data_IF_551388081527
#
_entry.id   IF_551388081527
#
_cell.length_a   1.000
_cell.length_b   1.000
_cell.length_c   1.000
_cell.angle_alpha   90.00
_cell.angle_beta   90.00
_cell.angle_gamma   90.00
#
_symmetry.space_group_name_H-M   'P 1'
#
loop_
_entity.id
_entity.type
_entity.pdbx_description
1 polymer ?
#
# COMPACT_ATOMS: atom_id res chain seq x y z
N UNK A 1 -37.77 40.63 -45.78
CA UNK A 1 -36.57 40.67 -45.20
C UNK A 1 -36.33 39.74 -44.20
N UNK A 2 -36.55 38.38 -44.42
CA UNK A 2 -36.37 37.21 -43.45
C UNK A 2 -34.67 37.07 -42.58
N UNK A 3 -34.86 37.44 -41.05
CA UNK A 3 -33.63 37.47 -40.60
C UNK A 3 -33.88 36.18 -39.90
N UNK A 4 -32.46 35.20 -40.14
CA UNK A 4 -32.35 34.02 -39.53
C UNK A 4 -31.89 34.22 -38.16
N UNK A 5 -32.16 33.94 -37.28
CA UNK A 5 -31.42 33.65 -36.05
C UNK A 5 -30.56 32.49 -35.52
N UNK A 6 -29.23 32.39 -35.74
CA UNK A 6 -28.44 31.68 -35.92
C UNK A 6 -28.21 31.02 -33.33
N UNK A 7 -28.96 30.32 -33.38
CA UNK A 7 -28.87 30.07 -32.09
C UNK A 7 -27.45 29.15 -31.48
N UNK A 8 -26.60 29.80 -31.50
CA UNK A 8 -25.19 29.86 -30.89
C UNK A 8 -25.84 28.48 -29.45
N UNK A 9 -25.57 27.16 -29.28
CA UNK A 9 -25.51 26.12 -27.99
C UNK A 9 -24.37 26.24 -27.81
N UNK A 10 -24.11 27.05 -26.79
CA UNK A 10 -22.31 26.74 -25.88
C UNK A 10 -22.93 25.44 -25.16
N UNK A 11 -22.42 24.20 -25.69
CA UNK A 11 -22.33 23.62 -24.87
C UNK A 11 -21.21 23.36 -23.99
N UNK A 12 -21.49 24.04 -22.54
CA UNK A 12 -20.59 24.07 -21.32
C UNK A 12 -20.20 22.46 -21.11
N UNK A 13 -19.53 21.52 -21.50
CA UNK A 13 -18.89 20.58 -20.92
C UNK A 13 -17.98 20.80 -19.61
N UNK A 14 -18.92 20.51 -18.08
CA UNK A 14 -18.21 20.39 -16.96
C UNK A 14 -17.13 18.92 -16.99
N UNK A 15 -16.09 19.31 -17.27
CA UNK A 15 -15.27 18.62 -16.60
C UNK A 15 -15.03 18.44 -14.97
N UNK A 16 -15.50 17.20 -14.76
CA UNK A 16 -15.18 17.42 -13.41
C UNK A 16 -14.28 16.59 -12.96
N UNK A 17 -13.09 17.51 -12.57
CA UNK A 17 -11.91 17.13 -12.34
C UNK A 17 -12.13 16.31 -10.73
N UNK A 18 -12.42 15.18 -10.70
CA UNK A 18 -11.89 13.89 -9.69
C UNK A 18 -10.83 14.96 -9.04
N UNK A 19 -10.75 14.67 -8.13
CA UNK A 19 -9.19 14.93 -7.16
C UNK A 19 -8.27 13.43 -6.94
N UNK A 20 -8.27 12.58 -7.65
CA UNK A 20 -7.30 11.85 -7.31
C UNK A 20 -6.44 11.87 -6.14
N UNK A 21 -6.58 11.47 -5.44
CA UNK A 21 -5.45 11.08 -3.97
C UNK A 21 -4.86 10.74 -4.15
N UNK A 22 -3.23 10.81 -4.21
CA UNK A 22 -1.65 10.70 -5.03
C UNK A 22 -1.89 8.86 -4.10
N UNK A 23 -1.76 7.34 -4.63
CA UNK A 23 -1.21 6.69 -3.98
C UNK A 23 -0.16 5.87 -4.57
N UNK A 24 0.40 5.33 -4.12
CA UNK A 24 1.44 4.48 -4.14
C UNK A 24 0.90 2.62 -4.46
N UNK A 25 1.39 1.93 -5.43
CA UNK A 25 1.37 0.66 -5.02
C UNK A 25 2.29 -0.13 -5.68
N UNK A 26 2.69 -0.89 -4.86
CA UNK A 26 3.34 -1.90 -5.00
C UNK A 26 3.62 -3.36 -4.89
N UNK A 27 3.82 -4.46 -5.53
CA UNK A 27 3.87 -5.62 -4.69
C UNK A 27 5.24 -5.80 -4.24
N UNK A 28 4.78 -6.57 -2.71
CA UNK A 28 5.82 -7.06 -2.22
C UNK A 28 6.48 -8.12 -2.04
N UNK A 29 7.18 -9.17 -2.06
CA UNK A 29 7.54 -10.48 -2.09
C UNK A 29 9.09 -10.64 -1.03
N UNK A 30 9.07 -11.94 -0.28
CA UNK A 30 10.09 -12.08 0.63
C UNK A 30 10.45 -13.13 1.21
N UNK A 31 11.83 -13.75 0.92
CA UNK A 31 11.57 -15.34 1.08
C UNK A 31 11.49 -15.53 2.61
N UNK A 32 10.37 -16.79 2.96
CA UNK A 32 10.38 -16.56 4.59
C UNK A 32 10.54 -18.54 4.51
N UNK A 33 11.04 -18.64 4.16
CA UNK A 33 11.75 -20.46 3.90
C UNK A 33 12.66 -20.84 5.04
N UNK A 34 13.24 -19.59 6.07
CA UNK A 34 14.24 -19.68 6.79
C UNK A 34 13.37 -19.69 8.54
N UNK A 35 11.96 -19.04 8.05
CA UNK A 35 10.93 -19.36 9.04
C UNK A 35 10.44 -20.76 8.96
N UNK A 36 10.61 -21.76 8.52
CA UNK A 36 9.88 -23.34 8.06
C UNK A 36 10.50 -23.79 9.40
N UNK A 37 9.94 -24.13 10.75
CA UNK A 37 9.83 -24.85 11.19
C UNK A 37 11.33 -24.17 12.44
N UNK A 38 11.28 -23.18 12.10
CA UNK A 38 12.24 -22.43 13.20
C UNK A 38 11.76 -22.37 14.32
N UNK A 39 12.59 -22.49 15.85
CA UNK A 39 11.88 -22.76 17.12
C UNK A 39 11.74 -21.26 17.70
N UNK A 40 11.77 -20.30 16.98
CA UNK A 40 11.18 -18.65 17.53
C UNK A 40 9.87 -18.32 17.28
N UNK A 41 9.57 -19.41 16.29
CA UNK A 41 7.47 -19.39 15.74
C UNK A 41 6.62 -20.20 17.26
N UNK A 42 5.74 -19.88 17.02
CA UNK A 42 4.58 -19.20 15.90
C UNK A 42 4.89 -17.81 15.40
N UNK A 43 4.92 -17.74 14.17
CA UNK A 43 5.18 -15.98 13.56
C UNK A 43 4.09 -15.34 13.51
N UNK A 44 4.59 -14.00 13.58
CA UNK A 44 2.59 -12.94 13.36
C UNK A 44 3.52 -12.46 12.03
N UNK A 45 2.49 -11.52 11.10
CA UNK A 45 2.95 -10.59 10.89
C UNK A 45 2.59 -8.94 11.27
N UNK A 46 3.15 -8.08 11.29
CA UNK A 46 2.75 -6.67 11.81
C UNK A 46 3.03 -5.34 10.39
N UNK A 47 1.59 -4.98 10.56
CA UNK A 47 1.57 -3.63 9.78
C UNK A 47 1.56 -2.87 10.56
N UNK A 48 2.37 -1.59 10.32
CA UNK A 48 1.97 0.17 11.35
C UNK A 48 1.23 0.96 10.36
N UNK A 49 0.53 1.58 10.39
CA UNK A 49 1.06 2.75 10.33
C UNK A 49 0.83 4.16 11.05
N UNK A 50 1.75 4.62 11.50
CA UNK A 50 1.71 5.52 12.57
C UNK A 50 1.31 7.07 11.86
N UNK A 51 0.74 7.63 12.60
CA UNK A 51 0.67 8.97 12.40
C UNK A 51 1.31 10.37 12.73
N UNK A 52 2.17 11.30 11.80
CA UNK A 52 3.41 11.89 12.23
C UNK A 52 2.71 13.18 12.59
N UNK A 53 2.95 14.16 11.91
CA UNK A 53 2.13 15.33 12.41
C UNK A 53 0.74 15.40 11.95
N UNK A 54 0.16 16.38 12.32
CA UNK A 54 -1.34 16.00 12.16
C UNK A 54 -2.21 14.87 13.10
N UNK A 55 -1.95 14.38 13.95
CA UNK A 55 -2.76 13.41 14.92
C UNK A 55 -3.73 13.36 14.80
N UNK A 56 -4.47 11.97 14.03
CA UNK A 56 -5.74 11.52 14.07
C UNK A 56 -6.44 12.39 12.59
N UNK A 57 -5.95 13.17 11.80
CA UNK A 57 -6.28 13.65 10.67
C UNK A 57 -7.09 12.55 9.95
N UNK A 58 -6.71 11.42 9.65
CA UNK A 58 -7.15 10.43 8.62
C UNK A 58 -7.25 10.62 7.12
N UNK A 59 -6.08 11.19 7.20
CA UNK A 59 -5.91 11.66 5.86
C UNK A 59 -4.87 10.67 4.84
N UNK A 60 -4.40 9.74 5.38
CA UNK A 60 -3.46 8.53 4.72
C UNK A 60 -4.23 7.23 5.35
N UNK A 61 -3.89 6.19 4.16
CA UNK A 61 -4.23 5.00 4.43
C UNK A 61 -3.47 3.76 3.39
N UNK A 62 -3.35 2.61 4.44
CA UNK A 62 -2.70 1.64 3.45
C UNK A 62 -3.37 0.30 3.77
N UNK A 63 -3.91 -0.18 2.67
CA UNK A 63 -4.52 -0.91 1.80
C UNK A 63 -3.63 -2.37 2.00
N UNK A 64 -3.95 -3.56 2.19
CA UNK A 64 -3.02 -5.02 2.04
C UNK A 64 -3.90 -5.92 1.50
N UNK A 65 -3.51 -6.18 0.45
CA UNK A 65 -4.44 -7.30 -0.61
C UNK A 65 -3.85 -7.97 -1.06
N UNK A 66 -4.34 -9.87 -1.75
CA UNK A 66 -3.12 -10.40 -2.41
C UNK A 66 -2.15 -11.11 -1.80
N UNK A 67 -2.81 -11.58 -0.57
CA UNK A 67 -1.70 -12.46 0.27
C UNK A 67 -1.65 -13.52 -0.43
N UNK A 68 -0.43 -13.99 -0.54
CA UNK A 68 0.42 -15.48 -0.90
C UNK A 68 1.18 -15.73 0.05
N UNK A 69 1.15 -16.96 0.46
CA UNK A 69 1.92 -17.77 1.39
C UNK A 69 2.62 -19.18 0.74
N UNK A 70 2.75 -19.36 -0.47
CA UNK A 70 3.33 -20.27 -1.01
C UNK A 70 3.37 -21.48 0.11
N UNK A 71 2.57 -22.04 0.12
CA UNK A 71 2.48 -23.33 1.42
C UNK A 71 2.31 -23.24 2.84
N UNK A 72 2.16 -22.00 2.90
CA UNK A 72 1.80 -21.61 4.46
C UNK A 72 0.33 -21.07 4.42
N UNK A 73 0.27 -20.35 5.70
CA UNK A 73 -1.25 -19.77 5.47
C UNK A 73 -1.46 -18.43 6.73
N UNK A 74 -2.79 -18.27 6.78
CA UNK A 74 -3.07 -17.10 7.94
C UNK A 74 -3.34 -18.09 9.05
N UNK A 75 -3.10 -17.63 10.47
CA UNK A 75 -3.62 -18.82 11.09
C UNK A 75 -4.22 -17.60 12.53
N UNK A 76 -4.89 -17.94 13.13
CA UNK A 76 -5.43 -17.15 14.55
C UNK A 76 -6.14 -15.91 14.04
N UNK A 77 -6.82 -15.17 15.04
CA UNK A 77 -7.42 -13.95 14.80
C UNK A 77 -6.73 -12.92 15.12
N UNK A 78 -6.88 -11.86 13.88
CA UNK A 78 -6.13 -10.63 14.09
C UNK A 78 -6.20 -9.64 15.39
N UNK A 79 -5.10 -9.34 16.16
CA UNK A 79 -4.87 -7.88 16.67
C UNK A 79 -5.26 -7.06 16.00
N UNK A 80 -6.55 -5.72 16.60
CA UNK A 80 -6.43 -4.77 15.51
C UNK A 80 -6.21 -3.32 17.09
N UNK A 81 -5.17 -2.16 16.74
CA UNK A 81 -5.39 -1.49 17.37
C UNK A 81 -5.51 0.08 16.21
N UNK A 82 -6.24 1.08 16.82
CA UNK A 82 -6.42 2.33 16.32
C UNK A 82 -7.08 2.42 14.81
N UNK A 83 -6.98 2.86 13.91
CA UNK A 83 -7.65 2.90 12.44
C UNK A 83 -7.44 1.03 11.41
N UNK A 84 -6.51 0.12 12.28
CA UNK A 84 -6.31 -0.66 11.99
C UNK A 84 -7.55 -1.74 11.62
N UNK A 85 -7.83 -2.60 10.25
CA UNK A 85 -9.27 -3.18 10.16
C UNK A 85 -8.67 -4.32 9.10
N UNK A 86 -9.44 -5.52 8.85
CA UNK A 86 -9.55 -6.90 8.15
C UNK A 86 -8.62 -7.88 8.64
N UNK A 87 -7.89 -8.43 7.90
CA UNK A 87 -7.11 -9.91 8.34
C UNK A 87 -6.50 -10.11 6.86
N UNK A 88 -5.93 -11.38 6.88
CA UNK A 88 -5.07 -11.72 6.02
C UNK A 88 -5.74 -12.59 4.93
N UNK A 89 -6.85 -12.90 4.95
CA UNK A 89 -7.36 -13.65 4.23
C UNK A 89 -8.47 -12.69 3.11
N UNK A 90 -8.80 -11.56 3.86
CA UNK A 90 -9.66 -10.91 3.11
C UNK A 90 -8.94 -9.65 2.83
N UNK A 91 -7.89 -8.96 3.48
CA UNK A 91 -7.32 -7.71 3.44
C UNK A 91 -7.41 -7.13 4.73
N UNK A 92 -6.33 -6.57 4.91
CA UNK A 92 -6.09 -5.87 6.15
C UNK A 92 -6.11 -3.89 5.42
N UNK A 93 -6.48 -3.30 6.20
CA UNK A 93 -6.52 -1.65 5.93
C UNK A 93 -6.32 -0.91 7.35
N UNK A 94 -5.06 0.09 7.19
CA UNK A 94 -5.31 0.72 8.17
C UNK A 94 -4.95 2.78 7.93
N UNK A 95 -5.51 3.05 8.82
CA UNK A 95 -6.14 4.49 8.62
C UNK A 95 -5.80 5.46 9.51
N UNK A 96 -4.52 6.17 9.13
CA UNK A 96 -4.12 6.94 10.65
C UNK A 96 -5.01 7.90 10.94
N UNK A 97 -6.17 7.59 11.77
CA UNK A 97 -7.13 8.10 12.55
C UNK A 97 -6.53 8.10 13.79
N UNK A 98 -5.59 7.24 14.30
CA UNK A 98 -5.02 7.79 15.63
C UNK A 98 -3.34 7.61 15.16
N UNK A 99 -2.91 8.39 16.68
CA UNK A 99 -0.83 8.41 16.29
C UNK A 99 -0.50 7.10 15.88
N UNK A 100 -0.69 5.46 16.47
CA UNK A 100 -0.59 4.46 16.72
C UNK A 100 -1.78 3.34 15.75
N UNK A 101 -1.76 3.30 14.51
CA UNK A 101 -2.69 2.28 14.10
C UNK A 101 -1.56 0.93 14.03
N UNK A 102 -2.26 -0.31 14.68
CA UNK A 102 -1.71 -1.71 14.12
C UNK A 102 -2.84 -2.70 13.97
N UNK A 103 -1.92 -3.62 12.80
CA UNK A 103 -2.31 -4.73 12.53
C UNK A 103 -1.51 -5.97 12.39
N UNK A 104 -1.47 -6.76 13.83
CA UNK A 104 -1.07 -8.19 13.91
C UNK A 104 -1.97 -9.54 13.70
N UNK A 105 -1.42 -10.36 13.08
CA UNK A 105 -2.15 -12.00 12.80
C UNK A 105 -0.93 -12.63 12.88
N UNK A 106 -0.82 -13.88 12.99
CA UNK A 106 -0.20 -14.94 13.34
C UNK A 106 -0.19 -15.76 11.45
N UNK A 107 0.62 -16.37 11.17
CA UNK A 107 0.74 -16.83 9.80
C UNK A 107 1.53 -18.42 10.12
N UNK A 108 1.16 -19.19 9.19
CA UNK A 108 2.04 -20.42 8.62
C UNK A 108 3.36 -20.25 7.74
N UNK A 109 4.64 -19.84 7.99
CA UNK A 109 5.38 -19.82 7.02
C UNK A 109 5.46 -20.82 5.94
N UNK A 110 5.51 -20.45 4.70
CA UNK A 110 5.69 -20.96 3.54
C UNK A 110 7.19 -20.55 2.99
N UNK A 111 7.02 -21.39 1.84
CA UNK A 111 8.40 -20.70 1.38
C UNK A 111 8.63 -19.50 0.76
N UNK A 112 7.48 -18.66 0.36
CA UNK A 112 7.50 -16.62 -0.13
C UNK A 112 6.23 -16.46 0.67
N UNK A 113 6.36 -15.11 1.32
CA UNK A 113 5.04 -14.07 1.58
C UNK A 113 5.38 -12.98 0.54
N UNK A 114 4.04 -12.88 0.20
CA UNK A 114 4.17 -11.68 -0.93
C UNK A 114 2.42 -11.15 -0.33
N UNK A 115 2.33 -10.17 -0.45
CA UNK A 115 1.36 -9.22 -0.92
C UNK A 115 1.42 -7.83 -1.49
N UNK A 116 0.33 -7.03 -2.01
CA UNK A 116 0.13 -6.01 -2.61
C UNK A 116 -0.18 -4.54 -1.67
N UNK A 117 0.78 -3.47 -2.04
CA UNK A 117 0.10 -2.21 -0.88
C UNK A 117 0.08 -0.85 -1.66
N UNK A 118 -1.03 -0.90 -1.42
CA UNK A 118 -1.52 0.70 -1.93
C UNK A 118 -1.36 1.07 -0.81
N UNK A 119 -1.27 2.36 -1.07
CA UNK A 119 -0.48 3.40 0.40
C UNK A 119 -1.06 5.13 -0.39
N UNK A 120 -1.81 5.81 0.10
CA UNK A 120 -2.48 7.12 0.03
C UNK A 120 -0.86 8.27 0.85
N UNK A 121 -0.87 9.05 -0.21
CA UNK A 121 0.48 9.47 -0.14
C UNK A 121 0.32 11.10 0.34
N UNK A 122 -0.69 11.49 1.12
CA UNK A 122 -1.05 12.67 1.54
C UNK A 122 0.26 13.58 2.78
N UNK A 123 0.12 14.53 2.21
CA UNK A 123 1.59 15.23 3.21
C UNK A 123 1.16 15.96 4.44
N UNK A 124 1.39 15.69 5.49
CA UNK A 124 1.24 16.84 6.55
C UNK A 124 1.77 18.20 6.42
N UNK A 125 1.17 18.96 6.48
CA UNK A 125 1.66 20.88 6.98
C UNK A 125 2.14 20.71 8.43
N UNK A 126 3.43 19.77 9.01
CA UNK A 126 4.63 19.49 9.92
C UNK A 126 5.89 18.88 9.30
N UNK A 127 6.54 18.61 10.51
CA UNK A 127 7.82 18.27 10.18
C UNK A 127 8.49 16.74 10.35
N UNK A 128 6.89 16.07 10.61
CA UNK A 128 7.16 14.61 10.78
C UNK A 128 6.33 13.98 10.18
N UNK A 129 6.77 12.87 9.30
CA UNK A 129 5.54 12.37 8.41
C UNK A 129 5.11 11.05 8.85
N UNK A 130 3.91 10.78 7.90
CA UNK A 130 3.34 9.28 8.67
C UNK A 130 4.74 8.56 8.30
N UNK A 131 4.00 7.82 8.34
CA UNK A 131 5.19 6.10 8.36
C UNK A 131 4.67 4.80 8.58
N UNK A 132 4.66 4.45 7.01
CA UNK A 132 4.05 2.78 7.21
C UNK A 132 5.08 2.00 7.65
N UNK A 133 4.94 0.52 8.26
CA UNK A 133 6.00 -0.20 8.51
C UNK A 133 5.60 -1.66 8.20
N UNK A 134 6.47 -2.73 8.54
CA UNK A 134 5.97 -4.18 8.10
C UNK A 134 7.10 -4.69 8.77
N UNK A 135 7.18 -5.66 9.70
CA UNK A 135 7.82 -6.41 10.35
C UNK A 135 7.51 -8.29 10.44
N UNK A 136 7.97 -8.86 10.74
CA UNK A 136 8.03 -10.13 11.41
C UNK A 136 7.72 -10.18 13.06
N UNK A 137 6.83 -10.43 14.12
CA UNK A 137 6.99 -10.95 15.14
C UNK A 137 7.48 -12.71 15.39
N UNK A 138 8.41 -12.52 16.33
CA UNK A 138 7.99 -14.49 16.95
C UNK A 138 7.12 -14.59 17.85
N UNK A 139 7.29 -15.56 19.02
CA UNK A 139 6.84 -15.97 19.82
C UNK A 139 6.15 -15.30 20.82
N UNK A 140 7.15 -14.36 21.32
CA UNK A 140 7.22 -13.53 22.10
C UNK A 140 6.54 -12.54 22.30
N UNK A 141 5.88 -11.98 20.65
CA UNK A 141 5.47 -10.94 20.19
C UNK A 141 6.77 -10.11 19.86
N UNK A 142 7.92 -9.98 19.66
CA UNK A 142 9.37 -9.42 19.21
C UNK A 142 9.59 -9.25 18.29
N UNK A 143 9.76 -8.52 17.42
CA UNK A 143 10.41 -8.22 16.02
C UNK A 143 11.53 -8.76 15.52
N UNK A 144 11.56 -9.62 15.07
CA UNK A 144 12.92 -10.18 14.24
C UNK A 144 13.78 -9.24 13.92
N UNK A 145 15.27 -8.97 14.70
CA UNK A 145 16.23 -8.81 14.39
C UNK A 145 16.74 -8.38 12.67
N UNK A 146 16.21 -7.46 12.31
CA UNK A 146 17.03 -6.69 10.78
C UNK A 146 18.31 -5.68 11.13
N UNK A 147 18.24 -5.28 9.75
CA UNK A 147 19.57 -4.07 9.13
C UNK A 147 18.98 -3.06 9.09
N UNK A 148 17.74 -2.76 9.57
CA UNK A 148 17.18 -1.49 9.83
C UNK A 148 17.71 -0.15 10.88
N UNK A 149 17.79 1.01 10.35
CA UNK A 149 18.74 1.49 11.55
C UNK A 149 16.85 2.28 11.94
N UNK A 150 17.58 2.31 13.46
CA UNK A 150 17.00 2.91 14.88
C UNK A 150 16.47 1.97 15.52
N UNK A 151 15.44 1.95 16.28
CA UNK A 151 14.99 1.35 17.16
C UNK A 151 14.05 -0.13 17.11
N UNK A 152 13.38 0.39 15.31
CA UNK A 152 12.63 -1.18 15.10
C UNK A 152 12.93 -1.87 14.35
N UNK A 153 12.84 -3.08 14.11
CA UNK A 153 13.17 -4.22 13.66
C UNK A 153 12.06 -4.16 12.30
N UNK A 154 12.25 -3.44 11.49
CA UNK A 154 11.58 -3.72 10.45
C UNK A 154 12.00 -4.50 8.81
N UNK A 155 11.03 -4.75 8.21
CA UNK A 155 11.35 -5.53 7.00
C UNK A 155 11.45 -4.18 6.13
N UNK A 156 10.07 -3.69 5.68
CA UNK A 156 10.19 -2.52 5.28
C UNK A 156 9.54 -1.18 5.56
N UNK A 157 9.98 -0.28 5.19
CA UNK A 157 9.52 1.33 5.87
C UNK A 157 9.10 2.43 4.76
N UNK A 158 8.33 3.10 4.72
CA UNK A 158 7.80 3.96 3.95
C UNK A 158 7.08 5.17 4.79
N UNK A 159 8.45 6.58 4.71
CA UNK A 159 7.89 7.86 5.45
C UNK A 159 7.39 8.53 4.19
N UNK A 160 6.04 8.73 4.77
CA UNK A 160 5.01 9.97 3.78
C UNK A 160 5.41 11.62 3.83
N UNK A 161 6.84 11.82 2.91
CA UNK A 161 7.02 12.91 3.08
C UNK A 161 7.33 13.64 1.49
N UNK A 162 7.03 12.53 0.69
CA UNK A 162 6.97 13.15 -0.68
C UNK A 162 5.64 12.81 -1.25
N UNK A 163 4.70 12.85 -2.59
CA UNK A 163 4.29 12.48 -3.26
C UNK A 163 4.80 11.22 -3.68
N UNK A 164 5.60 10.83 -4.07
CA UNK A 164 6.23 9.59 -4.14
C UNK A 164 7.60 9.12 -3.05
N UNK A 165 6.99 8.70 -2.20
CA UNK A 165 7.78 8.27 -1.10
C UNK A 165 8.74 7.36 -1.16
N UNK A 166 10.34 6.88 -1.02
CA UNK A 166 10.93 6.28 -1.48
C UNK A 166 10.39 4.80 -0.50
N UNK A 167 10.56 3.81 -0.75
CA UNK A 167 10.19 2.42 -0.11
C UNK A 167 11.69 1.76 0.14
N UNK A 168 12.05 1.70 1.02
CA UNK A 168 13.29 1.51 2.10
C UNK A 168 12.58 -0.64 2.45
N UNK A 169 13.72 -1.33 1.69
CA UNK A 169 13.78 -2.89 2.28
C UNK A 169 14.62 -3.01 3.51
N UNK A 170 14.87 -4.30 4.24
CA UNK A 170 15.88 -4.46 5.12
C UNK A 170 16.30 -5.60 5.02
N UNK A 171 17.30 -6.42 5.07
CA UNK A 171 17.22 -7.92 5.30
C UNK A 171 17.23 -8.05 6.99
N UNK A 172 17.12 -9.44 7.23
CA UNK A 172 17.61 -10.08 8.31
C UNK A 172 18.44 -9.47 9.41
N UNK A 173 19.19 -9.54 10.32
CA UNK A 173 20.11 -8.86 10.83
C UNK A 173 21.05 -10.77 11.78
N UNK A 174 21.68 -11.18 10.76
CA UNK A 174 22.35 -12.19 11.10
C UNK A 174 23.35 -12.37 12.11
N UNK A 175 23.21 -11.18 13.28
CA UNK A 175 24.40 -11.40 14.30
C UNK A 175 23.76 -11.16 15.41
N UNK A 176 22.36 -11.51 14.89
CA UNK A 176 21.36 -11.37 16.43
C UNK A 176 20.61 -12.58 16.05
N UNK A 177 20.05 -13.17 17.52
CA UNK A 177 19.17 -13.97 17.52
C UNK A 177 17.98 -13.48 17.67
N UNK A 178 16.62 -14.51 17.13
CA UNK A 178 15.55 -13.67 17.95
C UNK A 178 15.07 -13.76 19.15
N UNK A 179 14.15 -13.00 20.17
CA UNK A 179 13.98 -12.81 21.19
C UNK A 179 13.59 -14.23 21.50
N UNK A 180 12.18 -14.88 20.81
CA UNK A 180 11.90 -15.75 20.86
C UNK A 180 12.92 -17.47 20.72
N UNK A 181 14.17 -17.06 20.56
CA UNK A 181 15.23 -18.13 21.00
C UNK A 181 15.55 -19.17 19.47
N UNK A 182 16.36 -19.97 19.54
CA UNK A 182 16.92 -20.46 18.60
C UNK A 182 18.40 -20.25 17.41
N UNK A 183 18.13 -19.93 16.44
CA UNK A 183 19.68 -19.41 15.56
C UNK A 183 19.09 -18.23 15.02
N UNK A 184 20.06 -17.70 14.54
CA UNK A 184 19.89 -16.11 13.85
C UNK A 184 19.04 -16.51 12.39
N UNK A 185 17.89 -16.04 11.84
CA UNK A 185 17.43 -16.08 10.73
C UNK A 185 17.86 -15.55 9.51
N UNK A 186 18.19 -15.93 8.51
CA UNK A 186 18.85 -15.33 7.45
C UNK A 186 17.39 -14.94 6.13
N UNK A 187 16.85 -13.74 5.82
CA UNK A 187 16.23 -13.36 5.44
C UNK A 187 16.78 -12.47 4.96
N UNK A 188 16.90 -12.44 3.44
CA UNK A 188 16.93 -11.35 2.66
C UNK A 188 16.32 -10.46 2.57
N UNK A 189 16.65 -8.94 2.29
CA UNK A 189 15.35 -7.52 2.10
C UNK A 189 14.72 -8.12 1.34
N UNK A 190 13.56 -7.66 0.85
CA UNK A 190 12.17 -8.15 0.38
C UNK A 190 12.09 -7.08 -0.96
N UNK A 191 11.82 -7.33 -1.95
CA UNK A 191 11.73 -7.12 -3.40
C UNK A 191 10.47 -5.96 -3.11
N UNK A 192 10.20 -5.00 -3.11
CA UNK A 192 9.10 -4.09 -3.64
C UNK A 192 8.73 -3.68 -5.11
N UNK A 193 8.35 -3.89 -5.57
CA UNK A 193 8.30 -3.63 -7.06
C UNK A 193 7.10 -2.43 -7.55
N UNK A 194 7.32 -1.28 -8.09
CA UNK A 194 6.29 -0.97 -8.15
C UNK A 194 4.78 -0.92 -9.02
N UNK A 195 4.09 -0.65 -9.13
CA UNK A 195 2.77 -1.30 -9.54
C UNK A 195 2.31 -0.19 -10.43
N UNK A 196 2.40 -0.14 -11.63
CA UNK A 196 2.10 0.86 -12.48
C UNK A 196 0.52 0.80 -12.99
N UNK A 197 -0.34 1.64 -12.55
CA UNK A 197 -1.87 1.39 -13.38
C UNK A 197 -1.82 1.41 -14.64
N UNK A 198 -2.07 0.70 -15.47
CA UNK A 198 -2.48 0.38 -16.92
C UNK A 198 -3.11 2.15 -17.17
N UNK A 199 -2.59 2.99 -18.08
CA UNK A 199 -3.16 3.79 -18.50
C UNK A 199 -5.00 3.69 -18.80
N UNK A 200 -6.08 3.96 -18.02
CA UNK A 200 -7.25 3.48 -18.27
C UNK A 200 -7.92 4.08 -19.94
N UNK A 201 -7.71 3.61 -20.71
CA UNK A 201 -7.81 3.27 -22.43
C UNK A 201 -9.33 4.11 -22.73
N UNK A 202 -10.32 3.66 -21.64
CA UNK A 202 -11.47 3.91 -21.83
C UNK A 202 -12.03 5.74 -22.12
N UNK A 203 -10.68 6.38 -21.89
CA UNK A 203 -11.09 7.73 -21.92
C UNK A 203 -10.91 8.17 -22.91
N UNK A 204 -10.34 7.56 -23.89
CA UNK A 204 -9.77 7.81 -24.99
C UNK A 204 -10.59 7.65 -26.39
N UNK A 205 -11.58 6.47 -26.31
CA UNK A 205 -12.72 6.67 -27.05
C UNK A 205 -13.89 7.30 -28.17
N UNK A 206 -14.48 8.28 -26.40
CA UNK A 206 -15.49 9.07 -27.04
C UNK A 206 -14.79 9.95 -27.66
N UNK A 207 -13.93 10.76 -27.34
CA UNK A 207 -13.40 11.93 -27.59
C UNK A 207 -13.14 12.42 -29.00
N UNK A 208 -12.41 10.73 -29.70
CA UNK A 208 -12.30 10.43 -31.34
C UNK A 208 -13.58 10.16 -31.72
N UNK A 209 -14.47 9.68 -31.24
CA UNK A 209 -15.74 9.83 -32.23
C UNK A 209 -16.58 10.68 -32.39
N UNK A 210 -16.43 11.83 -30.99
CA UNK A 210 -17.13 13.23 -31.10
C UNK A 210 -16.79 13.73 -31.81
N UNK A 211 -15.23 13.81 -32.25
CA UNK A 211 -14.51 14.76 -33.47
C UNK A 211 -14.98 14.63 -34.46
N UNK A 212 -15.06 12.65 -35.16
CA UNK A 212 -15.64 12.42 -36.11
C UNK A 212 -17.24 12.52 -36.67
N UNK A 213 -18.09 12.62 -35.77
CA UNK A 213 -19.55 13.03 -36.05
C UNK A 213 -19.73 14.23 -36.40
N UNK A 214 -18.92 15.20 -35.92
CA UNK A 214 -18.73 16.79 -36.25
C UNK A 214 -17.97 16.79 -37.15
N UNK A 215 -17.40 16.30 -37.53
CA UNK A 215 -16.33 16.35 -38.90
C UNK A 215 -17.35 16.09 -40.07
N UNK A 216 -18.05 14.65 -40.33
CA UNK A 216 -18.86 14.56 -40.92
C UNK A 216 -20.10 15.01 -41.00
N UNK A 217 -21.04 15.62 -40.25
CA UNK A 217 -21.79 16.60 -39.93
C UNK A 217 -21.35 17.95 -41.31
N UNK A 218 -20.27 18.77 -40.80
CA UNK A 218 -20.05 19.80 -41.64
C UNK A 218 -19.62 19.37 -43.20
N UNK A 219 -19.56 18.35 -44.05
CA UNK A 219 -19.15 17.84 -45.21
C UNK A 219 -20.70 17.72 -46.02
N UNK A 220 -21.74 17.57 -45.03
CA UNK A 220 -22.72 17.20 -45.52
C UNK A 220 -23.79 18.87 -46.27
N UNK A 221 -23.65 19.71 -46.41
CA UNK A 221 -24.07 20.98 -47.10
C UNK A 221 -23.26 21.64 -47.72
N UNK A 222 -23.26 20.66 -49.18
CA UNK A 222 -22.92 21.46 -50.84
C UNK A 222 -23.55 20.45 -51.31
#
# INVERSE_FOLDING_TARGET
>A
MRRTRTLFFLMCTCVCSSIANASILYDITMNTTPLIGHSAGPFSVEFQLNDGSGTGDSNNTASLNDFLFNGGGPAGSPTLNGGANGNLTSGVTLTDNSFFNQFIQSFTPGSALSFRLSLSTNIDSGGTPDQFSFAILDKTGTELPTLAPGFFDVFVQIDIDSANPVVRTFGADTSRVPAGGGSAINIAAPVATPVVPEPSTVLLFPASWIVLLVWKRSQGYH
#
